data_IF_192115099849
#
_entry.id   IF_192115099849
#
_cell.length_a   1.000
_cell.length_b   1.000
_cell.length_c   1.000
_cell.angle_alpha   90.00
_cell.angle_beta   90.00
_cell.angle_gamma   90.00
#
_symmetry.space_group_name_H-M   'P 1'
#
loop_
_entity.id
_entity.type
_entity.pdbx_description
1 polymer ?
#
# COMPACT_ATOMS: atom_id res chain seq x y z
N UNK A 1 0.25 6.35 -28.21
CA UNK A 1 0.56 5.36 -27.80
C UNK A 1 -0.31 5.31 -26.62
N UNK A 2 -0.72 4.52 -25.54
CA UNK A 2 -1.56 4.53 -24.44
C UNK A 2 -0.37 4.56 -23.29
N UNK A 3 -0.17 5.23 -22.55
CA UNK A 3 0.52 5.09 -21.30
C UNK A 3 0.28 3.88 -20.06
N UNK A 4 0.90 3.01 -20.54
CA UNK A 4 1.00 1.81 -19.48
C UNK A 4 0.64 2.11 -18.02
N UNK A 5 -0.68 1.36 -16.95
CA UNK A 5 -1.09 1.93 -16.10
C UNK A 5 0.10 1.31 -14.67
N UNK A 6 0.26 1.72 -14.12
CA UNK A 6 0.82 0.95 -12.86
C UNK A 6 0.52 -0.50 -12.71
N UNK A 7 -0.87 -0.82 -12.82
CA UNK A 7 -1.08 -2.32 -12.50
C UNK A 7 -0.96 -3.26 -13.57
N UNK A 8 -0.72 -2.12 -15.16
CA UNK A 8 -0.09 -3.38 -16.26
C UNK A 8 1.45 -3.21 -15.80
N UNK A 9 2.08 -2.36 -15.67
CA UNK A 9 2.91 -2.60 -14.63
C UNK A 9 3.59 -3.50 -13.54
N UNK A 10 3.30 -3.73 -12.85
CA UNK A 10 3.20 -4.73 -11.99
C UNK A 10 3.34 -5.90 -12.11
N UNK A 11 1.88 -6.35 -12.73
CA UNK A 11 1.56 -7.86 -13.35
C UNK A 11 2.43 -8.19 -14.17
N UNK A 12 3.33 -7.37 -14.81
CA UNK A 12 4.37 -8.02 -16.31
C UNK A 12 5.41 -8.47 -15.84
N UNK A 13 5.88 -7.75 -14.39
CA UNK A 13 6.88 -7.90 -13.42
C UNK A 13 6.63 -9.26 -12.77
N UNK A 14 5.81 -10.18 -11.94
CA UNK A 14 5.21 -10.88 -11.66
C UNK A 14 5.63 -11.96 -12.19
N UNK A 15 5.99 -13.36 -11.22
CA UNK A 15 6.05 -14.51 -11.51
C UNK A 15 4.98 -15.40 -10.93
N UNK A 16 4.99 -16.35 -11.79
CA UNK A 16 4.08 -17.97 -11.13
C UNK A 16 5.51 -18.81 -10.42
N UNK A 17 6.59 -17.98 -10.25
CA UNK A 17 7.87 -19.24 -9.19
C UNK A 17 7.91 -19.21 -8.10
N UNK A 18 7.20 -20.66 -7.92
CA UNK A 18 7.24 -20.28 -6.33
C UNK A 18 8.58 -20.34 -5.89
N UNK A 19 8.37 -19.69 -4.01
CA UNK A 19 9.59 -19.62 -3.80
C UNK A 19 10.27 -20.79 -2.97
N UNK A 20 12.01 -20.98 -3.30
CA UNK A 20 12.87 -21.72 -2.84
C UNK A 20 13.03 -21.27 -1.36
N UNK A 21 12.43 -22.06 -0.44
CA UNK A 21 12.74 -21.77 0.78
C UNK A 21 14.55 -22.63 1.67
N UNK A 22 14.83 -23.66 0.98
CA UNK A 22 15.48 -24.70 0.85
C UNK A 22 17.43 -24.08 0.50
N UNK A 23 17.41 -22.66 0.36
CA UNK A 23 18.50 -22.20 0.00
C UNK A 23 18.99 -21.75 1.14
N UNK A 24 20.43 -21.13 1.00
CA UNK A 24 21.38 -20.84 2.20
C UNK A 24 20.64 -19.35 2.66
N UNK A 25 20.58 -18.46 1.60
CA UNK A 25 19.87 -16.84 1.89
C UNK A 25 18.30 -17.03 2.34
N UNK A 26 17.88 -17.80 1.85
CA UNK A 26 16.17 -17.93 3.19
C UNK A 26 16.41 -18.76 4.07
N UNK A 27 17.04 -19.39 4.58
CA UNK A 27 17.45 -19.84 6.20
C UNK A 27 18.05 -18.74 6.55
N UNK A 28 19.32 -17.39 6.23
CA UNK A 28 19.74 -16.40 6.89
C UNK A 28 18.38 -15.73 6.78
N UNK A 29 17.91 -15.52 6.34
CA UNK A 29 16.49 -14.59 6.20
C UNK A 29 15.96 -15.06 7.22
N UNK A 30 15.21 -16.07 7.66
CA UNK A 30 14.82 -16.90 8.55
C UNK A 30 15.10 -16.33 10.03
N UNK A 31 16.46 -16.68 9.75
CA UNK A 31 17.44 -16.49 11.50
C UNK A 31 17.17 -14.65 11.97
N UNK A 32 17.14 -13.93 11.21
CA UNK A 32 17.39 -12.56 11.34
C UNK A 32 15.88 -12.10 11.11
N UNK A 33 14.72 -11.65 10.28
CA UNK A 33 13.30 -11.82 10.66
C UNK A 33 12.90 -12.45 11.43
N UNK A 34 12.50 -12.17 12.54
CA UNK A 34 11.25 -12.51 13.71
C UNK A 34 9.82 -12.17 13.45
N UNK A 35 8.57 -13.04 13.19
CA UNK A 35 7.72 -12.61 12.75
C UNK A 35 6.74 -12.36 13.77
N UNK A 36 5.85 -11.83 14.33
CA UNK A 36 4.28 -12.19 15.01
C UNK A 36 3.51 -12.99 14.57
N UNK A 37 2.62 -13.61 15.17
CA UNK A 37 1.94 -15.19 14.62
C UNK A 37 0.95 -14.22 13.57
N UNK A 38 0.66 -12.97 13.75
CA UNK A 38 -0.79 -12.43 12.56
C UNK A 38 0.08 -11.85 11.33
N UNK A 39 1.54 -12.01 11.23
CA UNK A 39 2.15 -11.40 10.14
C UNK A 39 2.56 -12.73 9.15
N UNK A 40 2.55 -11.93 7.86
CA UNK A 40 3.10 -12.66 6.67
C UNK A 40 4.00 -11.81 6.31
N UNK A 41 5.57 -12.11 5.61
CA UNK A 41 6.57 -11.44 4.68
C UNK A 41 6.51 -12.39 3.62
N UNK A 42 6.70 -11.59 2.56
CA UNK A 42 7.66 -11.66 1.10
C UNK A 42 8.99 -10.98 1.32
N UNK A 43 9.64 -11.59 0.12
CA UNK A 43 11.21 -10.72 -0.76
C UNK A 43 10.97 -11.07 -1.70
N UNK A 44 10.46 -10.24 -2.72
CA UNK A 44 10.43 -10.29 -3.70
C UNK A 44 11.81 -9.56 -4.93
N UNK A 45 12.77 -10.29 -5.70
CA UNK A 45 13.49 -9.81 -7.00
C UNK A 45 13.02 -9.29 -7.86
N UNK A 46 12.88 -7.79 -7.94
CA UNK A 46 13.09 -6.86 -9.50
C UNK A 46 13.67 -7.30 -10.70
N UNK A 47 14.96 -7.92 -10.33
CA UNK A 47 16.44 -7.81 -11.18
C UNK A 47 15.42 -9.77 -11.99
N UNK A 48 15.64 -10.64 -11.23
CA UNK A 48 15.43 -11.97 -11.19
C UNK A 48 13.88 -11.94 -11.81
N UNK A 49 13.03 -11.45 -11.15
CA UNK A 49 11.54 -11.69 -11.28
C UNK A 49 11.30 -12.49 -10.08
N UNK A 50 12.00 -13.48 -9.07
CA UNK A 50 11.78 -14.35 -7.92
C UNK A 50 11.79 -14.42 -6.98
N UNK A 51 10.22 -14.85 -6.38
CA UNK A 51 9.93 -15.09 -4.83
C UNK A 51 11.27 -15.82 -3.76
N UNK A 52 12.17 -14.49 -3.31
CA UNK A 52 13.31 -14.86 -3.17
C UNK A 52 12.58 -15.84 -1.27
N UNK A 53 11.85 -15.27 -0.41
CA UNK A 53 11.22 -16.18 0.56
C UNK A 53 10.18 -15.09 0.82
N UNK A 54 9.37 -16.54 1.47
CA UNK A 54 8.11 -16.36 2.03
C UNK A 54 7.92 -16.74 3.24
N UNK A 55 7.24 -16.49 4.32
CA UNK A 55 7.11 -17.06 5.53
C UNK A 55 5.86 -16.57 6.14
N UNK A 56 4.72 -17.28 6.95
CA UNK A 56 3.24 -16.49 7.68
C UNK A 56 2.28 -16.44 6.76
N UNK A 57 2.02 -16.72 5.58
CA UNK A 57 1.44 -16.77 4.99
C UNK A 57 -0.18 -17.48 5.34
N UNK A 58 0.23 -18.77 5.69
CA UNK A 58 -0.92 -19.39 6.64
C UNK A 58 -2.19 -18.36 7.42
N UNK A 59 -1.56 -17.26 7.88
CA UNK A 59 -2.82 -16.49 7.95
C UNK A 59 -3.57 -16.36 7.33
N UNK A 60 -3.78 -16.35 5.76
CA UNK A 60 -4.61 -16.30 4.53
C UNK A 60 -4.86 -18.06 4.24
N UNK A 61 -4.87 -18.67 5.10
CA UNK A 61 -4.61 -20.46 4.91
C UNK A 61 -4.28 -20.94 3.47
N UNK A 62 -2.63 -20.27 3.46
CA UNK A 62 -1.99 -21.16 1.98
C UNK A 62 -0.66 -21.54 2.85
N UNK A 63 -0.08 -22.10 1.70
CA UNK A 63 1.10 -22.55 2.01
C UNK A 63 2.48 -22.36 1.69
N UNK A 64 3.19 -21.64 2.90
CA UNK A 64 4.56 -21.04 2.27
C UNK A 64 5.37 -22.06 1.08
N UNK A 65 5.62 -23.13 0.82
CA UNK A 65 6.46 -23.41 -0.58
C UNK A 65 5.46 -23.25 -1.62
N UNK A 66 4.17 -23.16 -1.64
CA UNK A 66 3.83 -24.07 -2.46
C UNK A 66 3.19 -21.91 -3.23
N UNK A 67 3.15 -21.20 -3.12
CA UNK A 67 2.80 -19.98 -3.27
C UNK A 67 3.83 -19.23 -3.96
N UNK A 68 3.12 -18.16 -5.06
CA UNK A 68 4.20 -17.68 -5.95
C UNK A 68 4.06 -15.84 -5.47
N UNK A 69 4.52 -15.03 -6.34
CA UNK A 69 4.55 -13.46 -6.15
C UNK A 69 3.04 -13.26 -6.62
N UNK A 70 2.25 -14.06 -7.45
CA UNK A 70 1.37 -13.47 -7.97
C UNK A 70 -0.31 -14.07 -7.13
N UNK A 71 0.44 -15.39 -6.02
CA UNK A 71 -0.60 -15.37 -5.19
C UNK A 71 -0.34 -14.53 -3.97
N UNK A 72 0.51 -14.11 -3.55
CA UNK A 72 0.61 -12.86 -2.87
C UNK A 72 -0.39 -11.59 -3.06
N UNK A 73 -0.53 -11.11 -4.30
CA UNK A 73 -0.90 -10.36 -4.82
C UNK A 73 -2.56 -10.90 -4.70
N UNK A 74 -2.69 -11.81 -4.92
CA UNK A 74 -4.07 -12.35 -4.68
C UNK A 74 -5.15 -12.25 -3.50
N UNK A 75 -3.96 -12.39 -2.24
CA UNK A 75 -4.48 -11.54 -0.98
C UNK A 75 -5.21 -10.59 -0.94
N UNK A 76 -5.55 -9.94 -1.67
CA UNK A 76 -6.43 -8.61 -2.13
C UNK A 76 -7.88 -9.36 -2.28
N UNK A 77 -8.67 -8.70 -2.51
CA UNK A 77 -10.58 -8.85 -2.50
C UNK A 77 -10.05 -8.56 -3.87
N UNK A 78 -11.03 -8.74 -4.89
CA UNK A 78 -10.93 -8.54 -6.24
C UNK A 78 -11.18 -7.11 -6.40
N UNK A 79 -12.21 -6.64 -5.58
CA UNK A 79 -12.63 -5.30 -5.48
C UNK A 79 -11.32 -3.75 -5.35
N UNK A 80 -10.53 -4.69 -4.67
CA UNK A 80 -9.47 -3.54 -4.15
C UNK A 80 -7.97 -4.20 -4.38
N UNK A 81 -8.47 -5.15 -5.31
CA UNK A 81 -6.49 -5.43 -6.17
C UNK A 81 -5.89 -4.62 -6.91
N UNK A 82 -7.14 -4.28 -8.01
CA UNK A 82 -6.61 -3.11 -8.94
C UNK A 82 -5.76 -1.83 -8.32
N UNK A 83 -6.30 -1.40 -7.27
CA UNK A 83 -5.63 -0.39 -6.55
C UNK A 83 -4.87 -0.39 -6.21
N UNK A 84 -4.20 -1.69 -5.07
CA UNK A 84 -3.45 -1.93 -4.76
C UNK A 84 -1.89 -2.51 -6.18
N UNK A 85 -2.33 -2.92 -6.94
CA UNK A 85 -1.65 -3.10 -7.65
C UNK A 85 -1.09 -1.69 -9.04
N UNK A 86 -2.09 -0.87 -9.09
CA UNK A 86 -2.31 0.24 -9.65
C UNK A 86 -0.72 1.44 -8.63
N UNK A 87 -1.11 1.19 -7.40
CA UNK A 87 -0.47 2.08 -6.14
C UNK A 87 1.59 1.34 -6.33
N UNK A 88 1.36 -0.29 -6.13
CA UNK A 88 2.74 -0.74 -6.01
C UNK A 88 3.40 -0.23 -7.48
N UNK A 89 2.56 -0.73 -8.78
CA UNK A 89 3.45 -0.98 -9.74
C UNK A 89 3.41 0.94 -10.33
N UNK A 90 3.21 1.85 -9.91
CA UNK A 90 3.42 3.35 -10.11
C UNK A 90 4.37 3.43 -9.28
N UNK A 91 4.82 3.54 -7.68
CA UNK A 91 5.90 3.51 -7.12
C UNK A 91 7.02 2.60 -7.53
N UNK A 92 6.76 1.19 -8.40
CA UNK A 92 8.29 0.63 -8.41
C UNK A 92 8.96 1.04 -9.32
N UNK A 93 7.64 1.66 -10.74
CA UNK A 93 8.20 2.40 -11.95
C UNK A 93 8.90 3.16 -11.51
N UNK A 94 8.51 4.01 -11.08
CA UNK A 94 9.14 5.87 -10.63
C UNK A 94 10.26 5.70 -10.07
N UNK A 95 10.65 4.53 -9.17
CA UNK A 95 11.88 4.47 -8.40
C UNK A 95 13.07 3.65 -9.41
N UNK A 96 12.59 2.79 -10.11
CA UNK A 96 13.46 1.94 -11.43
C UNK A 96 13.41 3.15 -12.45
N UNK A 97 13.05 4.38 -13.12
CA UNK A 97 13.70 5.01 -13.75
C UNK A 97 13.95 6.20 -13.15
N UNK A 98 14.00 6.48 -11.88
CA UNK A 98 14.88 7.60 -10.72
C UNK A 98 15.48 7.03 -9.77
N UNK A 99 16.90 6.36 -9.93
CA UNK A 99 17.35 6.08 -8.80
C UNK A 99 17.80 6.93 -7.57
N UNK A 100 16.89 6.94 -6.77
CA UNK A 100 16.92 8.15 -5.49
C UNK A 100 17.49 6.73 -4.47
N UNK A 101 18.40 7.67 -3.66
CA UNK A 101 18.87 7.05 -2.26
C UNK A 101 17.64 7.12 -1.36
N UNK A 102 17.26 6.66 -1.41
CA UNK A 102 15.49 6.59 -0.58
C UNK A 102 15.86 5.61 0.49
N UNK A 103 16.92 6.12 1.66
CA UNK A 103 16.54 5.63 3.13
C UNK A 103 15.41 5.08 3.37
N UNK A 104 14.98 4.13 3.52
CA UNK A 104 14.10 3.06 3.95
C UNK A 104 12.32 3.88 4.25
N UNK A 105 11.91 3.61 2.57
CA UNK A 105 10.47 4.02 2.74
C UNK A 105 9.82 3.15 3.20
N UNK A 106 9.03 2.94 3.90
CA UNK A 106 7.60 2.60 4.02
C UNK A 106 6.41 2.50 3.29
N UNK A 107 6.34 2.27 2.55
CA UNK A 107 4.81 2.04 2.03
C UNK A 107 3.73 1.70 2.85
N UNK A 108 3.05 1.92 3.42
CA UNK A 108 2.10 1.39 4.09
C UNK A 108 0.73 1.19 3.25
N UNK A 109 -0.27 0.25 3.40
CA UNK A 109 -1.26 0.61 2.82
C UNK A 109 -2.26 -0.72 3.51
N UNK A 110 -3.30 -0.02 3.92
CA UNK A 110 -4.49 -0.54 4.23
C UNK A 110 -5.84 -1.41 3.27
N UNK A 111 -5.90 -2.34 3.22
CA UNK A 111 -6.79 -3.06 2.41
C UNK A 111 -7.57 -4.30 2.67
N UNK A 112 -8.79 -5.00 2.26
CA UNK A 112 -9.41 -5.89 2.41
C UNK A 112 -8.94 -7.03 1.95
N UNK A 113 -8.29 -8.16 2.76
CA UNK A 113 -7.55 -9.29 2.17
C UNK A 113 -8.75 -10.27 2.41
N UNK A 114 -8.57 -11.60 1.94
CA UNK A 114 -9.13 -12.88 1.99
C UNK A 114 -8.82 -13.81 2.15
N UNK A 115 -8.75 -14.69 3.29
CA UNK A 115 -8.26 -16.14 3.70
C UNK A 115 -8.71 -17.02 2.63
N UNK A 116 -8.30 -18.26 2.43
CA UNK A 116 -8.50 -19.16 1.38
C UNK A 116 -10.10 -19.64 2.29
N UNK A 117 -10.73 -19.89 3.14
CA UNK A 117 -11.92 -20.03 3.70
C UNK A 117 -12.87 -18.64 3.02
N UNK A 118 -12.84 -17.90 2.41
CA UNK A 118 -13.53 -16.66 2.21
C UNK A 118 -13.68 -15.79 3.18
N UNK A 119 -12.77 -15.84 4.65
CA UNK A 119 -13.00 -14.84 5.78
C UNK A 119 -12.27 -13.53 5.24
N UNK A 120 -13.12 -12.48 5.09
CA UNK A 120 -12.73 -11.20 5.13
C UNK A 120 -11.44 -10.77 6.17
N UNK A 121 -10.50 -9.88 5.78
CA UNK A 121 -9.35 -9.63 6.18
C UNK A 121 -9.29 -8.32 6.47
N UNK A 122 -8.65 -7.54 7.89
CA UNK A 122 -8.08 -5.99 7.41
C UNK A 122 -6.90 -6.31 7.53
N UNK A 123 -6.15 -5.95 6.39
CA UNK A 123 -4.38 -6.10 6.19
C UNK A 123 -4.25 -4.48 6.20
N UNK A 124 -2.89 -4.30 6.91
CA UNK A 124 -1.83 -3.87 6.75
C UNK A 124 -0.86 -4.30 6.23
N UNK A 125 -0.20 -3.95 4.88
CA UNK A 125 0.87 -4.20 4.39
C UNK A 125 1.82 -2.67 4.18
N UNK A 126 2.96 -3.10 4.78
CA UNK A 126 4.09 -2.55 4.18
C UNK A 126 5.51 -3.04 3.88
N UNK A 127 5.56 -2.44 2.57
CA UNK A 127 6.64 -2.72 1.74
C UNK A 127 7.56 -1.69 1.69
N UNK A 128 8.88 -2.43 1.96
CA UNK A 128 10.02 -1.30 2.49
C UNK A 128 11.24 -2.42 1.07
N UNK A 129 12.25 -1.09 0.68
CA UNK A 129 13.38 -1.31 -0.16
C UNK A 129 14.28 -2.39 0.80
N UNK A 130 14.55 -3.82 0.29
CA UNK A 130 15.61 -4.67 1.22
C UNK A 130 17.22 -4.84 0.94
N UNK A 131 16.81 -4.82 -0.41
CA UNK A 131 18.36 -4.81 -1.60
C UNK A 131 18.42 -3.65 -2.92
N UNK A 132 19.05 -2.93 -2.89
CA UNK A 132 19.26 -1.53 -3.76
C UNK A 132 20.57 -2.15 -5.15
N UNK A 133 20.42 -2.02 -6.35
CA UNK A 133 21.39 -2.55 -7.49
C UNK A 133 22.31 -1.34 -6.83
N UNK A 134 24.05 -1.43 -7.96
CA UNK A 134 24.88 -1.05 -8.04
C UNK A 134 24.77 0.47 -8.26
N UNK A 135 23.55 0.67 -8.81
CA UNK A 135 22.91 1.58 -9.81
C UNK A 135 22.09 2.81 -8.84
N UNK A 136 21.77 2.25 -7.68
CA UNK A 136 20.62 3.16 -6.55
C UNK A 136 19.30 2.28 -7.31
N UNK A 137 18.86 1.43 -7.88
CA UNK A 137 17.51 1.20 -7.93
C UNK A 137 17.12 -0.14 -7.25
N UNK A 138 16.22 -0.73 -7.44
CA UNK A 138 15.41 -1.24 -6.84
C UNK A 138 16.10 -2.74 -7.30
N UNK A 139 16.67 -3.79 -6.12
CA UNK A 139 17.05 -5.33 -6.15
C UNK A 139 15.95 -6.05 -5.99
N UNK A 140 15.48 -5.88 -4.74
CA UNK A 140 14.15 -6.76 -4.10
C UNK A 140 13.65 -6.18 -2.91
N UNK A 141 12.15 -5.97 -3.35
CA UNK A 141 11.68 -5.83 -1.68
C UNK A 141 10.94 -6.56 -1.10
N UNK A 142 11.19 -5.89 0.42
CA UNK A 142 10.31 -6.34 1.28
C UNK A 142 8.88 -6.34 1.84
N UNK A 143 8.10 -7.18 1.54
CA UNK A 143 6.85 -6.89 2.25
C UNK A 143 6.25 -7.48 2.93
N UNK A 144 6.09 -6.73 4.40
CA UNK A 144 5.15 -7.20 5.90
C UNK A 144 3.92 -7.17 5.27
N UNK A 145 2.71 -7.97 6.11
CA UNK A 145 1.63 -8.36 5.85
C UNK A 145 0.95 -8.42 7.29
N UNK A 146 0.06 -7.70 8.30
CA UNK A 146 -0.26 -7.77 8.96
C UNK A 146 -1.53 -7.73 9.27
N UNK A 147 -1.78 -8.78 9.52
CA UNK A 147 -3.36 -9.26 10.03
C UNK A 147 -4.04 -8.25 11.37
N UNK A 148 -4.72 -7.33 10.99
CA UNK A 148 -5.60 -6.07 12.27
C UNK A 148 -6.90 -7.10 12.45
N UNK A 149 -7.07 -8.63 13.26
CA UNK A 149 -8.20 -9.03 13.82
C UNK A 149 -9.29 -7.66 14.28
N UNK A 150 -8.71 -6.69 15.12
CA UNK A 150 -9.86 -5.97 15.84
C UNK A 150 -10.45 -5.12 15.20
N UNK A 151 -10.06 -5.20 13.68
CA UNK A 151 -10.28 -3.89 12.85
C UNK A 151 -11.34 -4.50 11.48
N UNK A 152 -12.52 -3.78 11.24
CA UNK A 152 -13.10 -4.82 10.05
C UNK A 152 -12.31 -4.59 9.06
N UNK A 153 -12.89 -5.25 8.22
CA UNK A 153 -12.48 -5.11 6.98
C UNK A 153 -12.52 -3.74 6.08
N UNK A 154 -11.66 -2.79 5.38
CA UNK A 154 -12.08 -1.99 5.23
C UNK A 154 -12.27 -1.43 3.99
N UNK A 155 -13.16 -1.40 3.61
CA UNK A 155 -14.06 -0.96 2.35
C UNK A 155 -13.43 0.25 1.50
N UNK A 156 -12.68 0.69 1.65
CA UNK A 156 -11.99 1.44 0.77
C UNK A 156 -10.36 1.04 0.94
N UNK A 157 -9.10 1.24 -0.17
CA UNK A 157 -8.05 1.30 0.20
C UNK A 157 -7.07 2.66 0.66
N UNK A 158 -6.52 2.33 1.58
CA UNK A 158 -5.95 3.58 2.29
C UNK A 158 -4.37 3.24 2.29
N UNK A 159 -3.88 4.28 1.70
CA UNK A 159 -1.92 4.05 1.63
C UNK A 159 -1.44 5.57 2.27
N UNK A 160 -0.07 5.12 2.69
CA UNK A 160 0.93 6.27 2.77
C UNK A 160 1.99 6.19 3.11
N UNK A 161 2.89 7.16 2.54
CA UNK A 161 4.13 7.19 2.34
C UNK A 161 5.12 7.80 3.60
N UNK A 162 6.07 7.39 4.38
CA UNK A 162 6.27 7.73 5.90
C UNK A 162 7.63 9.11 5.56
N UNK A 163 8.21 9.24 4.28
CA UNK A 163 9.28 10.25 3.64
C UNK A 163 8.18 11.50 3.02
N UNK A 164 8.43 12.53 4.05
CA UNK A 164 7.65 13.60 3.11
C UNK A 164 7.95 14.11 1.68
N UNK A 165 9.58 14.25 1.46
CA UNK A 165 10.03 14.45 -0.30
C UNK A 165 9.15 13.58 -1.26
N UNK A 166 9.58 12.63 -1.00
CA UNK A 166 8.68 11.75 -1.96
C UNK A 166 7.49 11.30 -1.78
N UNK A 167 7.11 11.80 -0.79
CA UNK A 167 5.08 11.44 -0.72
C UNK A 167 5.19 13.05 -1.67
N UNK A 168 5.93 13.82 -1.51
CA UNK A 168 5.39 14.85 -2.54
C UNK A 168 4.94 14.61 -4.32
N UNK A 169 6.28 14.11 -4.37
CA UNK A 169 6.62 13.92 -5.69
C UNK A 169 5.69 12.20 -6.19
N UNK A 170 5.67 11.14 -5.21
CA UNK A 170 4.43 10.49 -5.54
C UNK A 170 3.00 10.92 -5.45
N UNK A 171 2.67 11.41 -4.60
CA UNK A 171 1.22 11.93 -4.15
C UNK A 171 1.07 12.74 -5.97
N UNK A 172 1.49 13.31 -6.25
CA UNK A 172 1.60 14.23 -7.45
C UNK A 172 1.41 13.15 -8.41
N UNK A 173 1.76 12.00 -8.68
CA UNK A 173 1.83 10.97 -9.74
C UNK A 173 0.83 10.21 -9.52
N UNK A 174 0.20 9.75 -8.00
CA UNK A 174 -1.04 9.08 -8.20
C UNK A 174 -2.02 9.69 -7.99
N UNK A 175 -1.94 11.10 -7.82
CA UNK A 175 -3.04 12.11 -7.69
C UNK A 175 -3.63 12.48 -8.63
N UNK A 176 -2.73 12.07 -10.25
CA UNK A 176 -3.13 12.58 -11.87
C UNK A 176 -3.83 11.44 -12.25
N UNK A 177 -3.37 10.55 -11.89
CA UNK A 177 -3.74 9.24 -12.81
C UNK A 177 -4.69 8.21 -12.11
N UNK A 178 -4.48 8.17 -10.77
CA UNK A 178 -5.49 6.90 -9.55
C UNK A 178 -7.03 7.41 -10.04
N UNK A 179 -7.97 7.51 -10.42
CA UNK A 179 -9.21 7.95 -10.71
C UNK A 179 -10.10 6.48 -10.19
N UNK A 180 -9.88 5.78 -9.20
CA UNK A 180 -10.45 4.90 -8.18
C UNK A 180 -11.19 5.37 -6.89
N UNK A 181 -13.04 5.14 -7.60
CA UNK A 181 -13.65 5.96 -6.45
C UNK A 181 -13.55 5.37 -5.11
N UNK A 182 -13.02 4.31 -4.96
CA UNK A 182 -12.58 3.63 -3.74
C UNK A 182 -11.63 3.48 -3.24
N UNK A 183 -10.72 4.44 -3.27
CA UNK A 183 -9.59 5.00 -2.15
C UNK A 183 -9.50 6.40 -1.70
N UNK A 184 -8.76 6.72 -0.82
CA UNK A 184 -8.43 8.14 -0.14
C UNK A 184 -6.94 8.04 -0.14
N UNK A 185 -6.77 9.00 -0.79
CA UNK A 185 -5.06 9.73 -1.05
C UNK A 185 -4.72 9.95 0.11
N UNK A 186 -3.34 9.87 -0.13
CA UNK A 186 -2.51 10.18 1.60
C UNK A 186 -2.70 11.78 1.83
N UNK A 187 -2.87 12.34 1.34
CA UNK A 187 -3.37 14.12 1.35
C UNK A 187 -4.80 14.42 1.68
N UNK A 188 -5.58 13.53 1.56
CA UNK A 188 -7.02 13.69 1.84
C UNK A 188 -7.23 12.79 2.93
N UNK A 189 -6.42 12.07 3.44
CA UNK A 189 -6.37 11.41 4.74
C UNK A 189 -6.28 12.19 5.88
N UNK A 190 -4.95 12.86 5.74
CA UNK A 190 -4.41 14.06 6.45
C UNK A 190 -5.47 15.10 6.96
N UNK A 191 -6.12 15.69 5.89
CA UNK A 191 -7.13 16.76 6.20
C UNK A 191 -8.02 16.21 6.69
N UNK A 192 -8.45 15.03 5.89
CA UNK A 192 -9.80 14.57 6.65
C UNK A 192 -9.22 14.00 8.44
N UNK A 193 -8.33 13.34 8.87
CA UNK A 193 -7.87 13.19 9.92
C UNK A 193 -7.70 14.33 10.82
N UNK A 194 -7.17 15.64 10.68
CA UNK A 194 -6.99 16.93 11.19
C UNK A 194 -8.57 17.50 11.11
N UNK A 195 -9.91 17.19 10.64
CA UNK A 195 -10.94 17.47 10.51
C UNK A 195 -11.63 16.89 11.55
N UNK A 196 -11.87 15.08 11.34
CA UNK A 196 -12.00 15.18 12.83
C UNK A 196 -11.10 14.67 14.08
N UNK A 197 -10.35 15.82 14.34
CA UNK A 197 -9.90 16.08 15.41
C UNK A 197 -9.98 17.45 15.91
N UNK A 198 -11.08 18.02 15.18
CA UNK A 198 -11.69 19.37 15.19
C UNK A 198 -11.02 20.46 14.67
N UNK A 199 -9.91 20.49 13.78
CA UNK A 199 -8.85 21.77 13.48
C UNK A 199 -9.78 22.74 12.59
N UNK A 200 -9.43 23.68 12.29
CA UNK A 200 -10.56 24.80 11.37
C UNK A 200 -9.59 24.56 10.37
N UNK A 201 -10.07 24.88 8.99
CA UNK A 201 -9.55 25.13 7.89
C UNK A 201 -8.22 25.67 7.78
N UNK A 202 -8.29 26.66 9.08
CA UNK A 202 -6.93 27.64 8.89
C UNK A 202 -5.76 27.12 9.61
N UNK A 203 -6.31 26.15 10.67
CA UNK A 203 -5.08 25.35 11.40
C UNK A 203 -4.91 24.28 10.64
N UNK A 204 -4.91 23.64 9.84
CA UNK A 204 -5.00 22.46 8.73
C UNK A 204 -4.24 22.94 7.71
N UNK A 205 -4.49 24.08 7.22
CA UNK A 205 -3.69 24.46 6.35
C UNK A 205 -1.98 25.30 7.38
N UNK A 206 -2.12 25.63 8.28
CA UNK A 206 -1.00 26.18 8.30
C UNK A 206 0.16 24.65 8.80
N UNK A 207 -0.81 24.15 9.16
CA UNK A 207 -0.30 22.35 9.35
C UNK A 207 0.33 22.42 8.62
N UNK A 208 -0.19 22.19 7.18
CA UNK A 208 0.00 21.18 6.17
C UNK A 208 0.81 22.30 4.80
N UNK A 209 0.95 23.78 5.11
CA UNK A 209 1.98 24.97 4.21
C UNK A 209 1.05 24.78 3.17
N UNK A 210 -0.61 24.50 2.66
CA UNK A 210 -1.32 24.99 1.72
C UNK A 210 -2.54 25.84 2.08
N UNK A 211 -3.28 26.64 0.70
CA UNK A 211 -4.12 27.35 1.08
C UNK A 211 -5.46 26.85 1.55
N UNK A 212 -6.32 28.10 2.90
CA UNK A 212 -7.28 27.34 2.99
C UNK A 212 -8.46 27.06 2.00
N UNK A 213 -8.41 27.58 0.90
CA UNK A 213 -9.00 27.17 -0.65
C UNK A 213 -8.74 25.73 -0.81
N UNK A 214 -7.26 25.29 -0.97
CA UNK A 214 -6.82 24.15 -0.94
C UNK A 214 -7.58 22.62 0.10
N UNK A 215 -7.25 23.43 1.17
CA UNK A 215 -8.12 22.64 2.29
C UNK A 215 -9.58 22.50 1.99
N UNK A 216 -10.36 23.27 1.48
CA UNK A 216 -11.80 23.59 1.43
C UNK A 216 -11.98 22.12 0.06
N UNK A 217 -11.40 22.23 -1.07
CA UNK A 217 -11.50 21.44 -2.46
C UNK A 217 -11.45 20.33 -2.02
N UNK A 218 -10.00 20.04 -1.15
CA UNK A 218 -9.83 18.41 -0.75
C UNK A 218 -10.99 17.56 -0.01
N UNK A 219 -11.69 18.57 1.11
CA UNK A 219 -12.82 17.83 1.68
C UNK A 219 -14.42 18.15 0.87
N UNK A 220 -14.02 19.18 -0.22
CA UNK A 220 -15.80 19.08 -1.13
C UNK A 220 -15.44 17.84 -1.97
N UNK A 221 -14.13 17.60 -2.45
CA UNK A 221 -13.50 16.41 -3.17
C UNK A 221 -14.15 14.86 -2.46
N UNK A 222 -14.00 15.42 -0.97
CA UNK A 222 -14.21 13.87 -0.26
C UNK A 222 -15.63 13.88 -0.49
N UNK A 223 -16.48 14.97 0.37
CA UNK A 223 -17.85 14.69 0.28
C UNK A 223 -18.49 14.42 -1.54
N UNK A 224 -17.99 15.06 -2.03
CA UNK A 224 -18.64 14.52 -3.51
C UNK A 224 -18.68 13.24 -3.93
N UNK A 225 -17.19 12.92 -3.51
CA UNK A 225 -16.70 11.42 -4.04
C UNK A 225 -17.50 9.98 -2.94
N UNK A 226 -18.02 10.38 -1.76
CA UNK A 226 -18.58 9.71 -1.19
C UNK A 226 -19.98 9.89 -0.46
N UNK A 227 -20.60 11.04 -1.60
CA UNK A 227 -21.94 11.18 -0.83
C UNK A 227 -22.37 11.90 0.31
N UNK A 228 -21.26 12.57 0.53
CA UNK A 228 -21.26 12.90 1.82
C UNK A 228 -22.17 14.66 1.72
N UNK A 229 -23.05 14.70 2.51
CA UNK A 229 -23.70 16.03 2.39
C UNK A 229 -22.78 17.15 3.26
N UNK A 230 -22.06 16.69 4.09
CA UNK A 230 -21.48 17.53 5.14
C UNK A 230 -20.42 17.23 5.85
N UNK A 231 -19.92 17.99 6.39
CA UNK A 231 -17.55 17.37 6.80
C UNK A 231 -18.71 16.61 8.29
N UNK A 232 -19.39 16.92 8.80
CA UNK A 232 -19.92 15.45 10.23
C UNK A 232 -19.85 14.37 9.34
N UNK A 233 -20.81 14.17 8.20
CA UNK A 233 -21.25 12.76 7.73
C UNK A 233 -19.80 12.02 6.93
N UNK A 234 -18.91 13.26 6.52
CA UNK A 234 -18.06 12.52 5.73
C UNK A 234 -17.32 12.06 6.67
N UNK A 235 -17.23 12.72 8.47
CA UNK A 235 -16.46 12.18 9.72
C UNK A 235 -17.02 11.16 9.78
N UNK A 236 -18.36 11.03 9.97
CA UNK A 236 -18.90 9.70 10.03
C UNK A 236 -18.51 8.11 9.24
N UNK A 237 -18.55 8.77 7.86
CA UNK A 237 -18.39 7.64 6.68
C UNK A 237 -16.99 7.73 7.05
N UNK A 238 -15.94 7.99 7.52
CA UNK A 238 -14.56 7.86 7.45
C UNK A 238 -14.21 7.16 8.86
N UNK A 239 -14.95 7.32 9.93
CA UNK A 239 -14.88 6.47 11.21
C UNK A 239 -15.55 4.55 10.74
N UNK A 240 -16.85 4.96 9.89
CA UNK A 240 -17.45 3.81 9.50
C UNK A 240 -16.42 2.68 8.63
N UNK A 241 -15.25 3.55 7.47
CA UNK A 241 -14.67 3.35 6.99
C UNK A 241 -12.87 2.33 7.74
N UNK A 242 -12.94 3.13 8.94
CA UNK A 242 -11.73 2.55 10.11
C UNK A 242 -10.61 3.27 9.22
N UNK A 243 -10.45 4.75 8.70
CA UNK A 243 -9.52 5.56 8.18
C UNK A 243 -8.56 6.11 9.43
N UNK A 244 -9.15 6.16 10.42
CA UNK A 244 -7.99 6.54 11.73
C UNK A 244 -8.53 5.89 12.95
#
# INVERSE_FOLDING_TARGET
>A
MKKQTGIEYFLNQLSEGKANLDTMDAKSIKKKLMLFPNQAVSIYDYTTFELKYVDGFEIFGLVNEEISMLDVFNTAIPEQREICGELSGKIIKHIQEHAENLEIHVLNINYAGQHTNGTLMHILLQGKMFETTNNGTIKSILVAMTYLPHLKPPKIVSWCLNEPNFRNTISDLLDKDIMNPNHIRSRELEILQFTAQGHTMSQISKKLHISNRTVEKHLENLRCRFECQNSAQLITFAMDMNLF
#
